data_IF_924009368592
#
_entry.id   IF_924009368592
#
_cell.length_a   1.000
_cell.length_b   1.000
_cell.length_c   1.000
_cell.angle_alpha   90.00
_cell.angle_beta   90.00
_cell.angle_gamma   90.00
#
_symmetry.space_group_name_H-M   'P 1'
#
loop_
_entity.id
_entity.type
_entity.pdbx_description
1 polymer ?
#
# COMPACT_ATOMS: atom_id res chain seq x y z
N UNK A 1 -19.77 -33.72 -1.41
CA UNK A 1 -19.10 -33.03 -0.38
C UNK A 1 -17.94 -32.25 -1.51
N UNK A 2 -17.96 -30.55 -1.47
CA UNK A 2 -17.58 -29.69 -2.22
C UNK A 2 -16.03 -29.72 -1.95
N UNK A 3 -14.91 -30.10 -2.79
CA UNK A 3 -13.55 -29.50 -2.22
C UNK A 3 -13.78 -28.07 -2.38
N UNK A 4 -13.34 -27.44 -1.33
CA UNK A 4 -12.98 -26.29 -1.91
C UNK A 4 -11.25 -26.31 -2.03
N UNK A 5 -11.22 -25.26 -3.42
CA UNK A 5 -9.91 -25.25 -4.19
C UNK A 5 -9.08 -24.66 -3.44
N UNK A 6 -7.54 -24.92 -2.97
CA UNK A 6 -6.34 -24.76 -2.42
C UNK A 6 -6.10 -22.91 -2.20
N UNK A 7 -6.48 -22.01 -2.87
CA UNK A 7 -7.00 -20.69 -2.78
C UNK A 7 -7.82 -20.07 -2.13
N UNK A 8 -8.77 -20.84 -1.43
CA UNK A 8 -9.53 -20.39 -0.81
C UNK A 8 -9.47 -20.00 0.54
N UNK A 9 -8.31 -20.68 0.90
CA UNK A 9 -7.66 -20.62 2.32
C UNK A 9 -6.64 -19.73 2.44
N UNK A 10 -6.62 -18.38 3.29
CA UNK A 10 -5.24 -17.87 3.30
C UNK A 10 -4.28 -18.40 3.97
N UNK A 11 -2.95 -18.66 3.41
CA UNK A 11 -2.16 -19.29 4.66
C UNK A 11 -1.51 -18.40 5.11
N UNK A 12 -1.47 -18.89 6.90
CA UNK A 12 -1.35 -18.10 8.34
C UNK A 12 -0.21 -17.04 8.09
N UNK A 13 0.63 -17.39 6.63
CA UNK A 13 1.16 -16.23 6.20
C UNK A 13 0.99 -15.00 5.61
N UNK A 14 -0.11 -14.73 5.53
CA UNK A 14 -1.03 -14.32 4.36
C UNK A 14 -1.53 -13.10 4.75
N UNK A 15 -2.15 -13.28 6.30
CA UNK A 15 -3.55 -13.07 7.25
C UNK A 15 -2.89 -11.55 8.22
N UNK A 16 -3.12 -10.74 8.00
CA UNK A 16 -2.85 -9.21 8.22
C UNK A 16 -2.80 -9.44 9.51
N UNK A 17 -2.00 -8.94 10.86
CA UNK A 17 -1.59 -8.80 11.65
C UNK A 17 -2.03 -7.54 12.45
N UNK A 18 -2.96 -7.39 13.75
CA UNK A 18 -3.15 -6.51 14.31
C UNK A 18 -2.89 -6.26 15.97
N UNK A 19 -2.78 -5.07 16.30
CA UNK A 19 -2.15 -4.79 17.53
C UNK A 19 -3.61 -5.42 18.70
N UNK A 20 -3.65 -6.36 19.57
CA UNK A 20 -4.41 -6.64 20.70
C UNK A 20 -5.01 -5.39 21.73
N UNK A 21 -4.05 -4.57 21.57
CA UNK A 21 -3.96 -3.72 22.86
C UNK A 21 -4.94 -2.49 22.06
N UNK A 22 -4.08 -1.70 20.70
CA UNK A 22 -4.55 -0.69 20.11
C UNK A 22 -5.68 -0.83 18.86
N UNK A 23 -5.94 -2.24 18.48
CA UNK A 23 -6.54 -2.68 17.34
C UNK A 23 -6.18 -2.33 16.19
N UNK A 24 -5.50 -1.52 15.76
CA UNK A 24 -4.50 -1.17 14.46
C UNK A 24 -3.91 -2.12 14.17
N UNK A 25 -3.44 -2.41 12.54
CA UNK A 25 -3.10 -3.02 11.83
C UNK A 25 -1.41 -2.53 12.25
N UNK A 26 -0.31 -3.68 12.54
CA UNK A 26 0.97 -3.94 12.41
C UNK A 26 1.68 -4.03 11.48
N UNK A 27 2.92 -3.26 11.27
CA UNK A 27 3.88 -3.59 10.35
C UNK A 27 4.67 -5.15 10.66
N UNK A 28 5.17 -5.74 9.38
CA UNK A 28 5.82 -7.25 9.68
C UNK A 28 7.33 -6.83 9.36
N UNK A 29 8.45 -6.76 10.42
CA UNK A 29 10.23 -6.48 9.43
C UNK A 29 10.23 -7.72 9.82
N UNK A 30 11.16 -8.48 8.89
CA UNK A 30 11.68 -9.26 8.35
C UNK A 30 13.67 -8.69 9.05
N UNK A 31 14.20 -9.46 9.97
CA UNK A 31 15.71 -9.13 9.90
C UNK A 31 16.52 -9.94 9.12
N UNK A 32 17.79 -9.78 8.45
CA UNK A 32 18.37 -10.33 7.39
C UNK A 32 18.63 -12.05 8.36
N UNK A 33 18.61 -12.37 9.51
CA UNK A 33 18.72 -13.15 9.75
C UNK A 33 17.25 -13.91 10.23
N UNK A 34 16.49 -13.47 9.34
CA UNK A 34 14.67 -14.22 9.45
C UNK A 34 14.11 -14.08 10.80
N UNK A 35 14.21 -13.59 11.31
CA UNK A 35 13.68 -13.32 12.58
C UNK A 35 12.53 -11.87 12.59
N UNK A 36 11.17 -12.39 13.12
CA UNK A 36 10.26 -11.40 12.31
C UNK A 36 9.80 -10.64 13.38
N UNK A 37 9.84 -9.41 13.76
CA UNK A 37 9.87 -8.30 14.22
C UNK A 37 8.32 -7.68 14.10
N UNK A 38 7.70 -7.02 14.69
CA UNK A 38 6.14 -6.02 14.41
C UNK A 38 6.18 -5.11 15.27
N UNK A 39 5.50 -3.91 14.28
CA UNK A 39 5.72 -2.29 14.48
C UNK A 39 4.97 -1.97 14.45
N UNK A 40 4.21 -0.62 15.35
CA UNK A 40 3.13 0.17 14.76
C UNK A 40 3.67 1.00 14.21
N UNK A 41 2.62 1.43 12.94
CA UNK A 41 2.93 1.93 12.19
C UNK A 41 3.42 3.41 12.13
N UNK A 42 2.70 3.97 13.61
CA UNK A 42 3.15 5.60 13.96
C UNK A 42 4.11 5.54 14.88
N UNK A 43 4.70 4.61 15.47
CA UNK A 43 6.41 4.48 15.48
C UNK A 43 7.07 4.98 14.49
N UNK A 44 7.11 4.03 13.55
CA UNK A 44 7.71 4.71 12.36
C UNK A 44 7.32 5.98 11.99
N UNK A 45 6.58 6.72 12.47
CA UNK A 45 6.25 8.34 12.20
C UNK A 45 6.30 8.81 12.97
N UNK A 46 7.07 8.75 14.18
CA UNK A 46 7.97 8.70 15.07
C UNK A 46 7.11 9.36 16.52
N UNK A 47 5.91 8.49 16.54
CA UNK A 47 4.74 8.47 17.85
C UNK A 47 5.45 7.40 19.21
N UNK A 48 5.28 7.74 19.83
CA UNK A 48 5.40 7.11 21.21
C UNK A 48 4.15 6.61 21.79
N UNK A 49 3.98 5.07 21.75
CA UNK A 49 2.51 4.23 21.96
C UNK A 49 2.99 4.06 23.40
N UNK A 50 1.73 4.32 24.12
CA UNK A 50 1.91 4.12 25.64
C UNK A 50 2.13 1.65 25.69
N UNK A 51 2.40 1.17 24.89
CA UNK A 51 2.01 -0.03 24.78
C UNK A 51 3.46 -0.76 23.46
N UNK A 52 4.06 -1.71 24.49
CA UNK A 52 4.66 -2.78 23.14
C UNK A 52 3.48 -3.32 22.27
N UNK A 53 3.86 -3.94 21.14
CA UNK A 53 2.98 -4.55 20.16
C UNK A 53 2.97 -5.89 20.69
N UNK A 54 1.30 -6.03 20.47
CA UNK A 54 1.00 -7.30 20.66
C UNK A 54 -0.08 -8.58 19.38
N UNK A 55 0.38 -8.99 18.37
CA UNK A 55 0.54 -9.28 17.78
C UNK A 55 -1.14 -10.21 17.41
N UNK A 56 -1.65 -9.81 16.98
CA UNK A 56 -2.53 -11.41 16.74
C UNK A 56 -3.26 -11.39 15.05
N UNK A 57 -3.21 -12.15 14.78
CA UNK A 57 -4.22 -12.34 13.64
C UNK A 57 -5.64 -10.96 13.56
N UNK A 58 -5.83 -10.64 12.36
CA UNK A 58 -7.18 -9.59 12.65
C UNK A 58 -8.40 -10.35 12.91
N UNK A 59 -9.00 -11.56 12.70
CA UNK A 59 -9.87 -12.54 13.22
C UNK A 59 -10.08 -12.58 14.47
N UNK A 60 -8.88 -12.46 14.99
CA UNK A 60 -9.06 -12.69 16.23
C UNK A 60 -8.81 -11.02 17.46
N UNK A 61 -9.02 -10.12 16.41
CA UNK A 61 -9.02 -8.78 16.99
C UNK A 61 -10.52 -7.94 17.07
N UNK A 62 -11.26 -8.00 18.53
CA UNK A 62 -12.26 -7.33 18.32
C UNK A 62 -12.67 -5.89 17.77
N UNK A 63 -13.29 -5.55 16.71
CA UNK A 63 -13.67 -4.33 15.99
C UNK A 63 -12.86 -3.67 15.91
N UNK A 64 -11.47 -4.48 15.07
CA UNK A 64 -9.92 -3.71 14.17
C UNK A 64 -10.67 -2.87 13.15
N UNK A 65 -9.53 -1.83 13.43
CA UNK A 65 -9.47 -0.32 12.88
C UNK A 65 -8.85 -0.59 11.69
N UNK A 66 -9.43 -0.70 10.66
CA UNK A 66 -8.87 -0.90 9.32
C UNK A 66 -8.79 0.40 8.72
N UNK A 67 -7.46 0.73 8.49
CA UNK A 67 -7.09 2.24 8.04
C UNK A 67 -6.56 2.20 6.79
N UNK A 68 -7.28 3.05 6.28
CA UNK A 68 -6.71 2.75 4.36
C UNK A 68 -5.08 3.16 4.07
N UNK A 69 -4.85 2.25 3.32
CA UNK A 69 -3.11 1.81 3.12
C UNK A 69 -2.46 3.14 2.67
N UNK A 70 -3.66 4.04 1.85
CA UNK A 70 -3.08 4.89 1.01
C UNK A 70 -2.91 6.65 2.38
N UNK A 71 -4.09 6.61 2.20
CA UNK A 71 -4.35 8.41 3.19
C UNK A 71 -4.13 7.43 4.65
N UNK A 72 -4.31 6.89 5.23
CA UNK A 72 -4.78 6.47 7.21
C UNK A 72 -6.11 7.28 7.25
N UNK A 73 -6.88 7.04 6.77
CA UNK A 73 -8.15 7.26 7.57
C UNK A 73 -8.61 6.36 7.68
N UNK A 74 -9.09 5.84 8.99
CA UNK A 74 -9.66 5.26 9.66
C UNK A 74 -11.33 4.72 8.88
N UNK A 75 -11.74 4.78 8.10
CA UNK A 75 -12.82 4.87 7.25
C UNK A 75 -12.61 3.57 5.89
N UNK A 76 -11.80 2.71 6.07
CA UNK A 76 -11.58 1.76 5.36
C UNK A 76 -12.93 1.44 4.59
N UNK A 77 -13.11 1.49 3.34
CA UNK A 77 -14.46 0.60 3.00
C UNK A 77 -14.14 -0.21 2.10
N UNK A 78 -13.20 -0.53 1.32
CA UNK A 78 -12.76 -1.15 0.15
C UNK A 78 -11.53 -2.19 0.06
N UNK A 79 -11.20 -3.40 -0.34
CA UNK A 79 -10.00 -4.25 -0.32
C UNK A 79 -9.92 -3.91 -1.73
N UNK A 80 -8.67 -4.11 -1.96
CA UNK A 80 -8.07 -4.23 -3.41
C UNK A 80 -6.87 -5.58 -3.15
N UNK A 81 -6.82 -6.55 -4.37
CA UNK A 81 -5.16 -7.56 -4.46
C UNK A 81 -4.73 -6.91 -5.11
N UNK A 82 -3.68 -6.52 -5.07
CA UNK A 82 -2.64 -6.14 -6.07
C UNK A 82 -1.40 -7.44 -5.75
N UNK A 83 -0.22 -7.40 -6.41
CA UNK A 83 1.04 -8.12 -6.21
C UNK A 83 1.36 -7.83 -5.16
N UNK A 84 2.18 -8.84 -4.27
CA UNK A 84 3.11 -8.86 -2.75
C UNK A 84 3.96 -7.45 -3.32
N UNK A 85 4.10 -6.39 -2.38
CA UNK A 85 4.96 -5.47 -2.53
C UNK A 85 6.11 -5.75 -1.59
N UNK A 86 7.32 -5.44 -1.94
CA UNK A 86 8.49 -5.78 -0.94
C UNK A 86 9.28 -4.40 -0.91
N UNK A 87 9.72 -3.96 -0.20
CA UNK A 87 10.59 -2.74 -0.14
C UNK A 87 11.65 -2.82 0.69
N UNK A 88 12.85 -2.93 0.02
CA UNK A 88 13.86 -3.17 0.32
C UNK A 88 14.68 -1.72 0.71
N UNK A 89 14.88 -1.68 2.28
CA UNK A 89 15.73 -0.68 3.12
C UNK A 89 17.28 -0.87 2.66
N UNK A 90 17.67 0.27 1.99
CA UNK A 90 19.28 0.38 2.01
C UNK A 90 20.15 1.52 2.84
N UNK A 91 21.03 1.19 3.41
CA UNK A 91 21.34 2.26 4.57
C UNK A 91 22.50 2.75 3.85
N UNK A 92 23.01 3.99 3.60
CA UNK A 92 24.18 4.66 3.68
C UNK A 92 25.19 4.51 4.71
N UNK A 93 25.80 3.58 4.44
CA UNK A 93 27.60 3.51 5.47
C UNK A 93 28.52 4.25 5.30
N UNK A 94 28.48 4.87 3.60
CA UNK A 94 29.66 5.69 3.58
C UNK A 94 29.56 6.17 2.27
N UNK A 95 30.22 7.44 2.45
CA UNK A 95 30.38 8.92 1.38
C UNK A 95 31.54 9.23 1.02
N UNK A 96 31.92 8.58 0.27
CA UNK A 96 33.34 8.79 -0.73
C UNK A 96 33.32 10.44 -1.35
N UNK A 97 34.05 11.66 -1.02
CA UNK A 97 34.10 12.66 -1.35
C UNK A 97 35.75 13.38 -1.44
N UNK A 98 35.74 14.19 -2.77
CA UNK A 98 36.73 14.82 -2.59
C UNK A 98 36.83 15.63 -1.66
N UNK A 99 38.21 15.51 -1.14
CA UNK A 99 38.64 16.39 0.23
C UNK A 99 39.20 17.95 -0.35
N UNK A 100 39.65 18.45 -1.38
CA UNK A 100 39.80 19.73 -1.41
C UNK A 100 37.68 20.15 -2.19
N UNK A 101 36.96 19.31 -2.49
CA UNK A 101 35.20 20.37 -2.21
C UNK A 101 34.92 20.10 -1.28
N UNK A 102 35.18 18.94 -0.13
CA UNK A 102 34.91 19.13 1.19
C UNK A 102 35.40 20.26 2.07
N UNK A 103 36.67 20.24 1.61
CA UNK A 103 37.55 21.41 2.93
C UNK A 103 36.62 22.94 1.95
N UNK A 104 36.19 22.85 0.82
CA UNK A 104 35.22 24.43 0.68
C UNK A 104 34.09 24.27 1.03
N UNK A 105 33.38 23.26 0.79
CA UNK A 105 32.01 23.22 0.64
C UNK A 105 31.65 22.50 1.58
N UNK A 106 32.24 21.75 3.02
CA UNK A 106 32.13 20.81 3.77
C UNK A 106 30.71 19.94 3.27
N UNK A 107 29.39 19.62 4.20
CA UNK A 107 28.58 19.79 4.09
C UNK A 107 27.72 19.72 2.64
N UNK A 108 27.79 20.88 1.88
CA UNK A 108 27.87 20.95 0.29
C UNK A 108 28.28 20.18 -0.88
N UNK A 109 30.03 19.06 0.07
CA UNK A 109 30.93 18.78 -0.92
C UNK A 109 29.80 17.31 -2.37
N UNK A 110 30.00 17.29 -3.06
CA UNK A 110 29.75 16.55 -4.37
C UNK A 110 30.43 15.02 -4.32
N UNK A 111 29.11 13.87 -3.69
CA UNK A 111 29.75 12.78 -3.44
C UNK A 111 30.25 11.61 -4.46
N UNK A 112 31.33 11.32 -4.58
CA UNK A 112 31.54 10.44 -5.53
C UNK A 112 31.28 9.32 -5.52
N UNK A 113 31.25 8.58 -4.28
CA UNK A 113 30.88 6.89 -4.49
C UNK A 113 30.15 7.10 -3.09
N UNK A 114 29.25 5.93 -3.22
CA UNK A 114 28.04 5.81 -1.97
C UNK A 114 28.06 4.39 -1.78
N UNK A 115 28.54 4.22 -0.51
CA UNK A 115 28.86 2.20 -0.07
C UNK A 115 27.54 2.47 0.66
N UNK A 116 26.40 1.21 0.63
CA UNK A 116 25.21 1.02 0.77
C UNK A 116 25.23 -0.38 1.79
N UNK A 117 24.80 -0.73 3.04
CA UNK A 117 24.13 -2.03 3.17
C UNK A 117 22.88 -2.48 3.31
N UNK A 118 22.73 -3.43 2.85
CA UNK A 118 21.34 -3.95 2.94
C UNK A 118 20.75 -3.92 4.24
N UNK A 119 19.80 -2.79 4.23
CA UNK A 119 18.95 -3.34 5.85
C UNK A 119 17.70 -4.05 5.50
N UNK A 120 16.48 -4.35 6.26
CA UNK A 120 15.35 -4.98 6.69
C UNK A 120 14.63 -5.34 5.35
N UNK A 121 14.05 -5.63 4.97
CA UNK A 121 13.06 -6.07 4.00
C UNK A 121 11.59 -5.98 4.94
N UNK A 122 10.98 -4.77 4.21
CA UNK A 122 9.43 -4.92 4.37
C UNK A 122 8.58 -5.46 3.53
N UNK A 123 7.76 -6.27 4.55
CA UNK A 123 6.67 -7.27 3.13
C UNK A 123 5.48 -6.51 3.48
N UNK A 124 4.80 -6.10 2.06
CA UNK A 124 3.07 -5.62 2.28
C UNK A 124 2.65 -6.64 1.42
N UNK A 125 1.71 -6.83 2.30
CA UNK A 125 0.93 -8.23 1.76
C UNK A 125 0.46 -7.65 0.01
N UNK A 126 -0.45 -8.45 -0.20
CA UNK A 126 -1.46 -8.78 -1.53
C UNK A 126 -2.79 -7.48 -1.15
N UNK A 127 -2.61 -7.39 -0.14
CA UNK A 127 -4.48 -6.83 -0.07
C UNK A 127 -4.40 -4.97 0.61
N UNK A 128 -4.86 -4.49 0.03
CA UNK A 128 -4.80 -3.16 -0.02
C UNK A 128 -6.15 -2.44 0.40
N UNK A 129 -6.59 -2.04 2.14
CA UNK A 129 -7.42 -1.19 2.03
C UNK A 129 -7.60 0.24 1.63
N UNK A 130 -8.51 0.76 1.24
CA UNK A 130 -8.76 1.84 0.70
C UNK A 130 -9.85 2.46 1.05
N UNK A 131 -10.34 3.82 1.67
CA UNK A 131 -11.39 4.46 1.83
C UNK A 131 -11.98 4.95 0.60
N UNK A 132 -13.61 5.03 0.96
CA UNK A 132 -14.11 5.90 -0.59
C UNK A 132 -13.35 6.85 -1.76
N UNK A 133 -12.55 7.96 -0.96
CA UNK A 133 -11.99 8.75 -1.87
C UNK A 133 -10.52 8.03 -2.62
N UNK A 134 -9.94 7.02 -2.04
CA UNK A 134 -8.54 6.65 -2.66
C UNK A 134 -9.47 5.71 -3.15
N UNK A 135 -10.26 4.91 -3.43
CA UNK A 135 -11.13 4.10 -4.09
C UNK A 135 -11.36 4.16 -5.56
N UNK A 136 -12.34 5.41 -5.53
CA UNK A 136 -11.99 6.13 -6.78
C UNK A 136 -11.26 6.31 -7.88
N UNK A 137 -9.65 7.09 -7.18
CA UNK A 137 -8.44 7.36 -7.51
C UNK A 137 -8.01 6.35 -8.27
N UNK A 138 -7.99 5.08 -7.34
CA UNK A 138 -7.44 3.82 -7.91
C UNK A 138 -8.04 2.95 -9.04
N UNK A 139 -9.78 3.29 -8.91
CA UNK A 139 -10.33 2.43 -9.80
C UNK A 139 -10.28 3.99 -11.45
N UNK A 140 -9.93 4.35 -11.31
CA UNK A 140 -9.55 5.79 -12.15
C UNK A 140 -8.10 5.61 -12.90
N UNK A 141 -7.78 5.04 -12.18
CA UNK A 141 -6.13 4.76 -12.04
C UNK A 141 -5.44 6.37 -11.94
N UNK A 142 -5.79 7.11 -11.17
CA UNK A 142 -4.90 8.33 -10.94
C UNK A 142 -3.97 8.52 -10.00
N UNK A 143 -3.18 8.00 -10.25
CA UNK A 143 -1.72 8.19 -9.92
C UNK A 143 -1.27 9.52 -9.11
N UNK A 144 -1.55 10.59 -9.94
CA UNK A 144 -1.35 11.78 -9.57
C UNK A 144 -2.44 12.80 -8.57
N UNK A 145 -3.44 12.13 -8.82
CA UNK A 145 -4.86 12.45 -7.75
C UNK A 145 -4.29 11.81 -6.54
N UNK A 146 -4.10 10.42 -6.30
CA UNK A 146 -3.75 9.74 -5.05
C UNK A 146 -2.73 9.72 -4.36
N UNK A 147 -1.39 10.09 -5.30
CA UNK A 147 -0.29 11.32 -4.56
C UNK A 147 -0.81 12.51 -3.54
N UNK A 148 -1.24 13.62 -4.45
CA UNK A 148 -2.11 14.70 -4.13
C UNK A 148 -2.48 14.68 -3.01
N UNK A 149 -3.58 13.74 -2.87
CA UNK A 149 -4.82 13.26 -1.69
C UNK A 149 -3.88 12.77 -0.55
N UNK A 150 -2.66 11.88 -0.56
CA UNK A 150 -2.16 11.51 0.41
C UNK A 150 -1.30 12.56 0.86
N UNK A 151 -0.67 13.39 -0.14
CA UNK A 151 0.43 14.47 0.64
C UNK A 151 -0.53 15.57 1.63
N UNK A 152 -1.95 15.53 1.14
CA UNK A 152 -2.14 17.10 1.37
C UNK A 152 -3.35 16.10 2.93
N UNK A 153 -3.00 15.08 3.32
CA UNK A 153 -2.79 14.58 4.62
C UNK A 153 -2.11 14.68 5.38
N UNK A 154 -0.75 15.02 4.76
CA UNK A 154 0.36 14.64 5.71
C UNK A 154 0.22 15.46 6.77
N UNK A 155 1.70 15.41 7.90
CA UNK A 155 1.84 16.49 8.68
C UNK A 155 2.78 17.46 7.53
N UNK A 156 2.51 19.08 7.95
CA UNK A 156 3.12 19.69 7.18
C UNK A 156 4.79 19.90 7.43
N UNK A 157 5.44 18.77 8.78
CA UNK A 157 7.13 19.22 8.59
C UNK A 157 7.57 17.82 7.77
N UNK A 158 6.49 16.99 6.80
CA UNK A 158 7.44 16.15 5.72
C UNK A 158 6.48 16.72 4.13
N UNK A 159 5.90 17.86 4.38
CA UNK A 159 5.63 18.37 3.27
C UNK A 159 6.15 19.65 2.60
N UNK A 160 7.37 20.00 3.25
CA UNK A 160 7.74 21.47 3.23
C UNK A 160 9.49 21.55 2.08
N UNK A 161 9.55 21.67 1.07
CA UNK A 161 10.63 22.38 0.67
C UNK A 161 11.08 21.21 -0.05
N UNK A 162 12.52 20.78 0.22
CA UNK A 162 13.16 19.85 -0.49
C UNK A 162 12.54 18.06 -0.12
N UNK A 163 12.04 18.07 1.21
CA UNK A 163 11.38 16.77 1.60
C UNK A 163 9.95 16.54 1.25
N UNK A 164 8.99 17.98 0.19
CA UNK A 164 7.90 17.47 -0.18
C UNK A 164 8.19 16.30 -1.46
N UNK A 165 9.36 17.11 -2.44
CA UNK A 165 9.93 16.05 -3.60
C UNK A 165 10.12 14.69 -3.71
N UNK A 166 10.73 14.64 -2.47
CA UNK A 166 11.27 13.62 -2.46
C UNK A 166 10.13 12.46 -1.48
N UNK A 167 9.36 12.87 -1.11
CA UNK A 167 8.08 12.39 -0.62
C UNK A 167 7.40 11.71 -1.59
N UNK A 168 7.11 13.01 -2.50
CA UNK A 168 6.27 12.41 -3.97
C UNK A 168 6.74 11.71 -4.69
N UNK A 169 8.32 11.73 -5.14
CA UNK A 169 9.35 10.65 -5.96
C UNK A 169 8.84 9.17 -4.85
N UNK A 170 8.87 9.24 -3.91
CA UNK A 170 8.30 7.89 -3.06
C UNK A 170 7.29 6.93 -3.11
N UNK A 171 6.59 8.09 -2.96
CA UNK A 171 4.57 7.79 -3.43
C UNK A 171 4.35 7.31 -5.18
N UNK A 172 4.87 7.79 -5.50
CA UNK A 172 5.15 7.59 -6.61
C UNK A 172 5.60 6.39 -7.62
N UNK A 173 7.13 6.03 -6.97
CA UNK A 173 7.12 4.44 -7.20
C UNK A 173 6.28 3.90 -6.34
N UNK A 174 6.22 3.47 -5.51
CA UNK A 174 5.56 2.97 -4.37
C UNK A 174 3.63 2.42 -5.24
N UNK A 175 3.27 3.61 -5.31
CA UNK A 175 1.78 3.52 -6.11
C UNK A 175 1.79 3.23 -7.42
N UNK A 176 2.73 3.64 -8.34
CA UNK A 176 2.83 2.97 -9.79
C UNK A 176 2.88 1.35 -9.82
N UNK A 177 3.79 1.05 -8.47
CA UNK A 177 3.99 -0.77 -8.60
C UNK A 177 2.31 -1.52 -8.27
N UNK A 178 1.53 -0.83 -6.99
CA UNK A 178 0.43 -0.86 -6.44
C UNK A 178 -0.62 -1.04 -8.12
N UNK A 179 -0.88 0.17 -8.80
CA UNK A 179 -1.53 0.29 -9.82
C UNK A 179 -1.37 -0.31 -10.69
N UNK A 180 -0.01 -0.55 -11.45
CA UNK A 180 -0.15 -1.27 -12.27
C UNK A 180 -0.11 -2.88 -12.12
N UNK A 181 0.22 -3.45 -10.66
CA UNK A 181 -0.62 -4.70 -10.46
C UNK A 181 -1.67 -4.90 -9.64
N UNK A 182 -2.97 -3.91 -9.83
CA UNK A 182 -4.20 -4.12 -9.28
C UNK A 182 -4.89 -4.90 -10.13
N UNK A 183 -4.98 -6.08 -9.47
CA UNK A 183 -6.58 -6.60 -10.17
C UNK A 183 -7.86 -6.20 -10.31
N UNK A 184 -8.31 -6.45 -11.05
CA UNK A 184 -9.72 -5.90 -10.96
C UNK A 184 -10.68 -6.09 -10.75
N UNK A 185 -11.92 -5.15 -10.26
CA UNK A 185 -12.52 -4.90 -9.08
C UNK A 185 -12.22 -5.22 -7.60
N UNK A 186 -13.28 -4.85 -6.83
CA UNK A 186 -12.70 -4.63 -4.86
C UNK A 186 -13.50 -5.26 -4.69
N UNK A 187 -13.43 -5.71 -3.20
CA UNK A 187 -14.18 -6.03 -1.79
C UNK A 187 -14.44 -5.13 -1.25
N UNK A 188 -15.71 -5.88 0.08
CA UNK A 188 -16.16 -4.84 0.47
C UNK A 188 -15.63 -4.70 1.77
N UNK A 189 -14.95 -4.38 2.75
CA UNK A 189 -14.95 -4.14 4.41
C UNK A 189 -15.80 -4.42 5.14
N UNK A 190 -16.53 -5.55 5.78
CA UNK A 190 -17.33 -5.63 6.81
C UNK A 190 -16.80 -6.36 8.04
N UNK A 191 -17.82 -6.60 9.25
CA UNK A 191 -17.48 -7.07 10.57
C UNK A 191 -17.15 -8.63 10.05
N UNK A 192 -17.48 -8.97 9.42
CA UNK A 192 -17.49 -10.49 9.32
C UNK A 192 -15.86 -10.66 8.39
N UNK A 193 -15.81 -10.11 7.82
CA UNK A 193 -14.89 -10.03 6.74
C UNK A 193 -13.71 -8.62 6.85
N UNK A 194 -12.96 -7.93 7.95
CA UNK A 194 -12.47 -6.86 7.85
C UNK A 194 -11.11 -6.58 6.73
N UNK A 195 -10.33 -7.97 6.40
CA UNK A 195 -9.88 -7.73 5.26
C UNK A 195 -9.31 -8.94 4.52
N UNK A 196 -10.61 -9.70 4.36
CA UNK A 196 -10.23 -11.39 4.22
C UNK A 196 -11.03 -12.03 3.25
N UNK A 197 -12.53 -11.54 2.81
CA UNK A 197 -13.12 -11.42 1.77
C UNK A 197 -13.29 -10.68 0.46
N UNK A 198 -12.32 -10.88 -0.55
CA UNK A 198 -12.62 -10.39 -1.99
C UNK A 198 -13.09 -12.38 -2.45
N UNK A 199 -14.39 -12.24 -2.79
CA UNK A 199 -14.75 -12.50 -3.92
C UNK A 199 -14.87 -11.79 -4.68
N UNK A 200 -14.23 -12.64 -6.15
CA UNK A 200 -14.62 -11.87 -7.02
C UNK A 200 -16.17 -11.90 -7.79
N UNK A 201 -16.61 -10.25 -7.82
CA UNK A 201 -17.58 -10.14 -8.29
C UNK A 201 -18.02 -10.72 -9.48
N UNK A 202 -18.84 -12.31 -9.96
CA UNK A 202 -18.63 -12.42 -11.22
C UNK A 202 -19.42 -11.57 -12.15
N UNK A 203 -18.30 -11.34 -13.04
CA UNK A 203 -18.36 -10.23 -13.94
C UNK A 203 -19.70 -9.65 -14.51
N UNK A 204 -19.93 -8.56 -14.82
CA UNK A 204 -21.38 -7.99 -15.12
C UNK A 204 -20.76 -8.37 -16.71
N UNK A 205 -21.64 -9.73 -16.73
CA UNK A 205 -21.65 -9.38 -18.33
C UNK A 205 -22.00 -8.63 -19.15
N UNK A 206 -21.89 -7.71 -19.97
CA UNK A 206 -22.21 -7.13 -20.64
C UNK A 206 -22.78 -7.78 -21.47
N UNK A 207 -24.10 -8.19 -21.34
CA UNK A 207 -25.25 -8.19 -22.12
C UNK A 207 -25.47 -7.05 -23.20
N UNK A 208 -24.36 -7.14 -23.97
CA UNK A 208 -24.54 -6.32 -25.80
C UNK A 208 -25.85 -6.56 -26.03
N UNK A 209 -26.68 -6.15 -25.66
CA UNK A 209 -28.22 -5.91 -26.35
C UNK A 209 -28.13 -5.58 -27.64
N UNK A 210 -27.66 -6.10 -28.59
CA UNK A 210 -27.84 -6.26 -30.07
C UNK A 210 -29.05 -5.42 -30.61
N UNK A 211 -29.35 -4.33 -30.48
CA UNK A 211 -30.22 -3.63 -31.27
C UNK A 211 -29.78 -3.70 -32.72
N UNK A 212 -30.18 -4.33 -33.53
CA UNK A 212 -29.60 -4.12 -34.75
C UNK A 212 -30.02 -3.01 -35.73
N UNK A 213 -29.07 -2.01 -35.80
CA UNK A 213 -29.20 -0.82 -36.65
C UNK A 213 -29.55 -1.34 -38.24
N UNK A 214 -30.99 -0.97 -38.36
CA UNK A 214 -31.71 -1.46 -39.62
C UNK A 214 -31.22 -0.39 -40.57
N UNK A 215 -30.22 -0.66 -41.56
CA UNK A 215 -29.84 0.19 -43.03
C UNK A 215 -31.14 0.11 -44.19
N UNK A 216 -32.06 1.30 -43.83
CA UNK A 216 -33.13 1.99 -44.48
C UNK A 216 -32.36 1.92 -46.07
N UNK A 217 -31.82 0.95 -47.20
CA UNK A 217 -32.03 1.43 -48.68
C UNK A 217 -33.15 2.29 -49.41
N UNK A 218 -32.49 2.94 -49.76
CA UNK A 218 -32.77 3.98 -50.63
C UNK A 218 -33.32 3.26 -52.24
N UNK A 219 -34.75 3.09 -52.63
CA UNK A 219 -35.21 2.45 -53.94
C UNK A 219 -35.71 3.69 -54.52
N UNK A 220 -34.91 3.90 -56.03
CA UNK A 220 -35.59 5.40 -56.68
C UNK A 220 -36.88 3.99 -57.44
N UNK A 221 -37.38 5.14 -57.47
CA UNK A 221 -38.78 5.25 -58.66
C UNK A 221 -40.30 6.58 -58.42
#
# INVERSE_FOLDING_TARGET
MTLTPAWMSPTPDEMPFHCRTCRRALHRRQTPNGVLTFEHPNELRGDTLDHEPRPAPVTEVPDPIIECDFCSSPEALWVYVCADQETETSYVTRRTVNVGDYQRRHYAARTRAVESEQGPLRIWGERWSACDGCAALLEGRELYGLIARVTDAMPPRLIRGRKLMTVRGLLHGHYSTVLETLRPGRGRITARYPVMAWEETPGRVDTGDGTGRQIGQRRKG
#
